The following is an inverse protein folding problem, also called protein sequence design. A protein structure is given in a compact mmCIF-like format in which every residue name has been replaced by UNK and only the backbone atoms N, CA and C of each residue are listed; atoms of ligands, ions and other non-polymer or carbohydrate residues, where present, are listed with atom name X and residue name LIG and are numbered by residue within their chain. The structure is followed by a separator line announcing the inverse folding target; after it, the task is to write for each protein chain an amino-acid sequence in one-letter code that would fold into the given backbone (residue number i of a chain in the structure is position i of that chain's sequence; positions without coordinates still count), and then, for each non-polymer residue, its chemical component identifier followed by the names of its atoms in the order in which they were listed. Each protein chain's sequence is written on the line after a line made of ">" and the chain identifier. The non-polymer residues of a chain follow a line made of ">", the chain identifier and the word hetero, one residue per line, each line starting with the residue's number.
data_IF_974229998828
#
_entry.id   IF_974229998828
#
_cell.length_a   1.000
_cell.length_b   1.000
_cell.length_c   1.000
_cell.angle_alpha   90.00
_cell.angle_beta   90.00
_cell.angle_gamma   90.00
#
_symmetry.space_group_name_H-M   'P 1'
#
loop_
_entity.id
_entity.type
_entity.pdbx_description
1 polymer ?
#
# COMPACT_ATOMS: atom_id res chain seq x y z
N UNK A 1 7.67 -4.17 38.89
CA UNK A 1 6.97 -5.27 39.57
C UNK A 1 5.47 -5.59 40.00
N UNK A 2 5.10 -3.73 40.12
CA UNK A 2 3.66 -3.66 40.53
C UNK A 2 2.30 -4.33 39.68
N UNK A 3 2.59 -4.53 38.23
CA UNK A 3 1.61 -5.61 37.35
C UNK A 3 1.80 -6.46 37.21
N UNK A 4 2.29 -7.14 38.03
CA UNK A 4 2.50 -8.62 37.70
C UNK A 4 1.65 -9.56 38.84
N UNK A 5 1.03 -10.46 38.07
CA UNK A 5 0.17 -11.48 39.11
C UNK A 5 1.14 -11.19 40.60
N UNK A 6 0.13 -11.41 42.12
CA UNK A 6 0.41 -11.71 43.13
C UNK A 6 1.52 -12.83 43.39
N UNK A 7 1.09 -14.26 42.70
CA UNK A 7 2.31 -14.97 42.77
C UNK A 7 3.09 -15.06 42.40
N UNK A 8 3.45 -14.51 40.91
CA UNK A 8 4.58 -14.38 40.07
C UNK A 8 5.57 -13.09 40.58
N UNK A 9 5.08 -12.11 41.54
CA UNK A 9 5.87 -11.06 42.01
C UNK A 9 6.63 -11.75 43.13
N UNK A 10 6.03 -12.27 44.43
CA UNK A 10 6.50 -13.28 45.23
C UNK A 10 7.69 -13.74 44.44
N UNK A 11 7.44 -14.83 43.58
CA UNK A 11 8.21 -15.77 43.28
C UNK A 11 9.39 -14.99 42.50
N UNK A 12 9.36 -13.70 41.76
CA UNK A 12 10.36 -12.52 41.46
C UNK A 12 10.72 -11.93 42.07
N UNK A 13 10.30 -11.60 43.12
CA UNK A 13 10.89 -10.10 44.01
C UNK A 13 12.45 -10.94 44.87
N UNK A 14 13.03 -12.15 44.92
CA UNK A 14 13.76 -12.23 45.37
C UNK A 14 15.37 -12.66 44.34
N UNK A 15 14.64 -12.68 43.36
CA UNK A 15 15.77 -12.64 42.01
C UNK A 15 15.60 -11.89 40.97
N UNK A 16 14.60 -10.51 40.81
CA UNK A 16 14.17 -9.47 40.00
C UNK A 16 15.46 -8.73 40.42
N UNK A 17 16.38 -8.18 39.63
CA UNK A 17 17.43 -6.82 39.13
C UNK A 17 17.02 -6.12 37.90
N UNK A 18 17.22 -5.06 38.21
CA UNK A 18 17.10 -3.81 36.75
C UNK A 18 18.25 -3.82 35.88
N UNK A 19 19.70 -4.31 36.59
CA UNK A 19 20.76 -4.88 36.60
C UNK A 19 21.20 -6.08 35.48
N UNK A 20 21.87 -5.76 34.11
CA UNK A 20 22.43 -7.16 33.82
C UNK A 20 24.12 -6.77 33.51
N UNK A 21 24.98 -7.14 34.34
CA UNK A 21 26.29 -6.43 34.37
C UNK A 21 27.39 -7.74 33.39
N UNK A 22 27.92 -6.91 32.78
CA UNK A 22 28.53 -7.78 31.75
C UNK A 22 29.95 -8.32 32.24
N UNK A 23 30.04 -9.72 32.36
CA UNK A 23 31.34 -10.48 32.46
C UNK A 23 32.68 -10.01 32.11
N UNK A 24 33.70 -9.25 32.84
CA UNK A 24 34.62 -8.94 32.64
C UNK A 24 35.36 -9.03 31.79
N UNK A 25 35.72 -11.04 32.01
CA UNK A 25 36.44 -11.58 31.57
C UNK A 25 35.84 -12.10 29.76
N UNK A 26 34.41 -12.31 30.05
CA UNK A 26 33.94 -13.09 28.81
C UNK A 26 33.31 -12.11 27.92
N UNK A 27 32.82 -11.29 28.95
CA UNK A 27 32.03 -9.96 27.56
C UNK A 27 30.61 -10.28 27.43
N UNK A 28 30.18 -11.49 28.31
CA UNK A 28 28.71 -12.06 28.24
C UNK A 28 27.68 -10.75 29.23
N UNK A 29 26.50 -11.00 28.92
CA UNK A 29 25.64 -10.19 29.74
C UNK A 29 24.79 -10.69 30.55
N UNK A 30 25.50 -10.88 31.43
CA UNK A 30 24.71 -11.76 32.42
C UNK A 30 23.51 -11.82 33.14
N UNK A 31 22.69 -12.77 33.36
CA UNK A 31 21.02 -12.03 34.38
C UNK A 31 21.38 -12.69 35.22
N UNK A 32 21.80 -12.26 36.39
CA UNK A 32 22.18 -12.77 37.78
C UNK A 32 21.04 -11.60 39.12
N UNK A 33 20.96 -12.41 39.89
CA UNK A 33 20.84 -11.64 40.92
C UNK A 33 21.70 -10.89 41.66
N UNK A 34 21.54 -9.61 42.12
CA UNK A 34 22.42 -8.66 42.53
C UNK A 34 22.49 -8.81 44.03
N UNK A 35 23.68 -8.88 44.79
CA UNK A 35 23.77 -9.39 46.18
C UNK A 35 23.76 -8.22 47.21
N UNK A 36 24.21 -6.63 46.03
CA UNK A 36 24.48 -5.66 47.20
C UNK A 36 24.16 -4.34 45.83
N UNK A 37 23.41 -3.04 45.95
CA UNK A 37 23.76 -1.61 45.34
C UNK A 37 24.23 -1.32 46.15
N UNK A 38 25.08 -0.42 45.69
CA UNK A 38 26.43 0.64 46.44
C UNK A 38 26.21 1.80 45.78
N UNK A 39 25.33 2.58 45.96
CA UNK A 39 24.83 4.02 45.55
C UNK A 39 25.97 4.69 45.75
N UNK A 40 26.16 4.81 46.68
CA UNK A 40 27.36 5.88 46.98
C UNK A 40 28.81 5.40 46.23
N UNK A 41 29.14 4.59 45.64
CA UNK A 41 30.61 3.89 45.05
C UNK A 41 30.29 3.54 43.12
N UNK A 42 28.56 3.81 43.65
CA UNK A 42 28.13 3.42 41.65
C UNK A 42 28.07 2.22 41.22
N UNK A 43 28.57 1.02 41.87
CA UNK A 43 28.95 -0.16 41.94
C UNK A 43 27.77 -0.93 41.99
N UNK A 44 27.56 -2.63 41.58
CA UNK A 44 26.78 -3.51 42.20
C UNK A 44 27.53 -4.34 42.17
N UNK A 45 27.10 -5.41 43.23
CA UNK A 45 28.10 -6.37 43.32
C UNK A 45 27.22 -8.23 43.03
N UNK A 46 27.59 -8.83 42.63
CA UNK A 46 27.29 -10.05 41.80
C UNK A 46 28.04 -11.43 42.00
N UNK A 47 27.22 -12.40 41.72
CA UNK A 47 28.07 -13.92 41.86
C UNK A 47 27.82 -14.33 40.19
N UNK A 48 29.42 -14.77 39.56
CA UNK A 48 29.02 -15.84 38.54
C UNK A 48 28.36 -17.23 39.03
N UNK A 49 27.45 -17.21 38.72
CA UNK A 49 26.37 -18.91 38.59
C UNK A 49 27.77 -19.91 38.32
N UNK A 50 28.65 -19.48 37.87
CA UNK A 50 29.62 -21.22 37.33
C UNK A 50 30.84 -21.48 38.38
N UNK A 51 31.03 -20.17 38.75
CA UNK A 51 32.63 -20.15 39.61
C UNK A 51 31.88 -19.88 40.99
N UNK A 52 30.86 -19.06 41.26
CA UNK A 52 30.29 -18.61 42.38
C UNK A 52 31.23 -17.48 43.19
N UNK A 53 32.23 -16.79 42.27
CA UNK A 53 33.00 -15.85 42.56
C UNK A 53 32.18 -14.54 42.60
N UNK A 54 32.74 -13.80 43.51
CA UNK A 54 32.31 -12.45 43.81
C UNK A 54 32.63 -10.90 42.51
N UNK A 55 31.76 -10.20 41.72
CA UNK A 55 32.19 -9.27 40.97
C UNK A 55 31.33 -8.41 41.84
N UNK A 56 32.68 -7.05 41.73
CA UNK A 56 31.85 -5.38 41.96
C UNK A 56 32.34 -4.70 40.47
N UNK A 57 31.01 -4.23 40.25
CA UNK A 57 30.85 -4.00 38.74
C UNK A 57 30.20 -2.47 39.38
N UNK A 58 31.04 -1.02 37.97
CA UNK A 58 30.91 0.12 38.21
C UNK A 58 29.31 0.20 37.11
N UNK A 59 28.24 0.73 37.39
CA UNK A 59 27.13 1.01 36.52
C UNK A 59 27.15 1.71 35.64
N UNK A 60 28.36 2.07 35.23
CA UNK A 60 28.51 3.11 34.30
C UNK A 60 29.62 2.92 33.36
N UNK A 61 29.92 3.15 32.27
CA UNK A 61 30.95 2.99 31.08
C UNK A 61 30.76 2.42 30.79
N UNK A 62 29.51 1.50 30.30
CA UNK A 62 29.49 0.24 29.64
C UNK A 62 29.39 -1.28 30.33
N UNK A 63 30.08 -1.15 31.53
CA UNK A 63 30.42 -2.64 31.89
C UNK A 63 28.65 -3.35 32.80
N UNK A 64 27.58 -2.44 32.37
CA UNK A 64 26.44 -2.88 33.14
C UNK A 64 25.27 -2.30 31.97
N UNK A 65 24.31 -3.38 31.21
CA UNK A 65 22.81 -2.92 30.93
C UNK A 65 21.76 -2.96 31.58
N UNK A 66 20.87 -2.28 31.45
CA UNK A 66 19.73 -2.45 32.22
C UNK A 66 18.37 -3.34 31.07
N UNK A 67 17.29 -4.23 31.96
CA UNK A 67 16.65 -4.62 31.90
C UNK A 67 15.73 -3.34 30.30
N UNK A 68 15.20 -4.21 29.46
CA UNK A 68 14.36 -3.49 28.36
C UNK A 68 13.77 -2.29 28.96
N UNK A 69 12.59 -2.00 29.89
CA UNK A 69 12.25 -1.36 30.47
C UNK A 69 12.48 -0.17 31.37
N UNK A 70 13.56 -0.19 32.28
CA UNK A 70 14.27 0.98 32.70
C UNK A 70 15.26 1.06 31.85
N UNK A 71 16.00 0.61 30.29
CA UNK A 71 16.54 1.19 30.03
C UNK A 71 15.74 2.76 29.15
N UNK A 72 14.81 2.05 28.19
CA UNK A 72 13.88 3.12 27.98
C UNK A 72 13.48 4.14 28.69
N UNK A 73 13.07 3.91 29.90
CA UNK A 73 12.71 4.97 30.72
C UNK A 73 14.23 5.67 30.99
N UNK A 74 15.01 4.90 30.99
CA UNK A 74 16.12 5.99 31.21
C UNK A 74 16.90 6.32 30.35
N UNK A 75 16.83 6.59 28.68
CA UNK A 75 17.05 7.37 27.25
C UNK A 75 15.63 8.52 27.32
N UNK A 76 14.41 8.11 27.84
CA UNK A 76 13.97 9.13 27.88
C UNK A 76 13.81 10.08 28.44
N UNK A 77 14.81 10.32 30.03
CA UNK A 77 14.89 11.06 31.19
C UNK A 77 16.15 11.38 30.79
N UNK A 78 17.08 10.94 29.99
CA UNK A 78 18.63 11.26 29.89
C UNK A 78 18.93 12.07 28.25
N UNK A 79 17.61 12.03 27.55
CA UNK A 79 17.63 12.29 25.97
C UNK A 79 16.51 13.75 26.01
N UNK A 80 15.79 13.75 27.29
CA UNK A 80 15.08 14.89 27.47
C UNK A 80 13.90 14.28 26.36
N UNK A 81 13.06 13.85 25.90
CA UNK A 81 12.30 12.66 24.91
C UNK A 81 11.01 13.36 25.18
N UNK A 82 10.33 14.16 24.29
CA UNK A 82 8.99 15.04 24.55
C UNK A 82 7.94 14.07 24.07
N UNK A 83 8.27 13.43 22.70
CA UNK A 83 7.26 12.49 22.19
C UNK A 83 7.85 11.16 22.09
N UNK A 84 7.49 9.82 21.49
CA UNK A 84 7.40 8.52 21.60
C UNK A 84 6.21 8.18 20.92
N UNK A 85 6.33 7.05 19.66
CA UNK A 85 5.54 6.45 19.31
C UNK A 85 5.94 4.94 19.34
N UNK A 86 5.04 4.15 19.81
CA UNK A 86 5.31 2.56 19.68
C UNK A 86 3.90 1.79 19.36
N UNK A 87 4.31 0.68 18.40
CA UNK A 87 3.33 -0.14 18.06
C UNK A 87 2.84 -0.93 19.46
N UNK A 88 1.53 -1.62 19.24
CA UNK A 88 0.22 -1.51 20.07
C UNK A 88 0.99 -2.58 21.00
N UNK A 89 1.66 -3.65 20.58
CA UNK A 89 2.36 -4.72 21.30
C UNK A 89 3.03 -4.03 22.35
N UNK A 90 3.82 -2.96 22.87
CA UNK A 90 4.32 -2.58 23.89
C UNK A 90 3.74 -1.11 24.29
N UNK A 91 1.99 -1.59 24.74
CA UNK A 91 1.52 -0.83 25.50
C UNK A 91 1.91 -0.86 26.84
N UNK A 92 1.58 -1.94 27.28
CA UNK A 92 2.11 -2.34 28.64
C UNK A 92 3.91 -1.98 29.03
N UNK A 93 4.60 -2.00 28.00
CA UNK A 93 5.96 -1.59 28.05
C UNK A 93 5.84 -0.02 28.22
N UNK A 94 5.56 1.00 27.68
CA UNK A 94 5.14 2.15 27.48
C UNK A 94 4.92 3.08 29.02
N UNK A 95 3.58 1.56 29.18
CA UNK A 95 3.02 2.19 31.01
C UNK A 95 3.98 1.94 32.12
N UNK A 96 4.61 0.82 31.83
CA UNK A 96 5.69 0.59 33.21
C UNK A 96 6.62 1.82 32.84
N UNK A 97 7.53 1.47 31.59
CA UNK A 97 8.78 2.83 31.84
C UNK A 97 8.26 4.35 32.26
N UNK A 98 7.01 5.06 31.58
CA UNK A 98 6.49 6.07 32.09
C UNK A 98 6.37 6.01 33.87
N UNK A 99 5.94 4.92 34.59
CA UNK A 99 5.82 4.79 35.87
C UNK A 99 7.55 5.00 36.02
N UNK A 100 8.74 4.55 35.72
CA UNK A 100 9.84 4.20 35.86
C UNK A 100 10.77 6.02 35.93
N UNK A 101 10.26 6.53 34.23
CA UNK A 101 10.81 7.79 34.43
C UNK A 101 9.99 9.06 35.14
N UNK A 102 9.21 8.96 36.33
CA UNK A 102 8.35 9.11 37.12
C UNK A 102 9.36 9.41 38.90
N UNK A 103 9.47 7.80 38.33
CA UNK A 103 10.26 7.56 39.66
C UNK A 103 12.06 8.23 39.67
N UNK A 104 12.45 8.28 38.59
CA UNK A 104 14.12 8.88 38.11
C UNK A 104 13.96 10.59 38.17
N UNK A 105 12.38 10.93 38.56
CA UNK A 105 11.83 12.32 38.74
C UNK A 105 11.68 13.24 37.40
N UNK A 106 11.41 12.37 36.56
CA UNK A 106 10.90 13.09 35.10
C UNK A 106 9.58 12.99 34.50
N UNK A 107 8.82 13.76 34.10
CA UNK A 107 7.83 13.59 33.30
C UNK A 107 8.22 12.29 32.02
N UNK A 108 6.98 11.42 31.48
CA UNK A 108 7.27 10.55 30.83
C UNK A 108 6.45 11.49 29.71
N UNK A 109 7.29 10.81 28.24
CA UNK A 109 7.03 11.60 27.05
C UNK A 109 5.19 11.53 26.53
N UNK A 110 5.04 12.34 26.03
CA UNK A 110 3.54 11.90 25.09
C UNK A 110 3.48 10.98 24.24
N UNK A 111 3.14 10.31 24.39
CA UNK A 111 2.94 9.13 23.42
C UNK A 111 1.32 8.61 22.36
N UNK A 112 1.87 8.05 21.28
CA UNK A 112 0.84 7.20 20.41
C UNK A 112 0.91 5.97 19.77
N UNK A 113 0.17 5.07 20.09
CA UNK A 113 0.62 4.08 19.99
C UNK A 113 -0.56 3.34 18.77
N UNK A 114 0.09 2.81 17.65
CA UNK A 114 -0.01 2.71 16.05
C UNK A 114 -0.63 1.06 16.02
N UNK A 115 -0.99 0.44 15.76
CA UNK A 115 -1.75 -1.38 15.00
C UNK A 115 -0.73 -1.60 13.96
N UNK A 116 -0.96 -2.71 14.26
CA UNK A 116 0.40 -3.47 13.50
C UNK A 116 -0.15 -3.80 11.96
N UNK A 117 1.40 -3.77 11.34
CA UNK A 117 0.88 -4.57 9.60
C UNK A 117 0.40 -6.03 9.67
N UNK A 118 -0.66 -5.90 8.58
CA UNK A 118 -1.14 -7.72 8.46
C UNK A 118 -0.63 -8.11 7.01
N UNK A 119 0.19 -9.37 6.76
CA UNK A 119 0.31 -9.71 5.78
C UNK A 119 -1.07 -10.25 4.58
N UNK A 120 -0.59 -10.61 3.68
CA UNK A 120 -1.65 -11.43 2.80
C UNK A 120 -3.14 -11.97 3.58
N UNK A 121 -2.81 -12.58 4.30
CA UNK A 121 -3.14 -14.13 4.81
C UNK A 121 -4.01 -12.90 6.03
N UNK A 122 -3.68 -11.99 6.46
CA UNK A 122 -4.42 -11.17 7.75
C UNK A 122 -3.57 -11.57 8.88
N UNK A 123 -2.12 -12.17 8.96
CA UNK A 123 -1.10 -12.54 10.15
C UNK A 123 -0.49 -10.95 10.27
N UNK A 124 -0.07 -11.36 11.19
CA UNK A 124 1.18 -10.48 11.62
C UNK A 124 2.46 -10.57 10.63
N UNK A 125 2.93 -9.56 10.22
CA UNK A 125 4.03 -9.46 9.55
C UNK A 125 5.23 -9.77 10.76
N UNK A 126 6.13 -10.40 10.35
CA UNK A 126 7.53 -10.65 11.06
C UNK A 126 9.01 -10.68 10.18
N UNK A 127 9.92 -10.31 10.61
CA UNK A 127 11.19 -10.42 10.18
C UNK A 127 11.40 -11.70 9.88
N UNK A 128 11.60 -12.66 11.05
CA UNK A 128 11.57 -14.10 10.69
C UNK A 128 10.80 -14.69 9.78
N UNK A 129 9.52 -14.54 9.68
CA UNK A 129 9.05 -15.46 8.61
C UNK A 129 8.84 -14.76 7.03
N UNK A 130 9.53 -13.61 7.17
CA UNK A 130 9.85 -12.69 5.61
C UNK A 130 8.74 -12.26 4.93
N UNK A 131 7.70 -12.22 5.63
CA UNK A 131 6.08 -12.19 5.45
C UNK A 131 5.67 -10.68 4.79
N UNK A 132 6.62 -9.66 4.95
CA UNK A 132 6.59 -8.42 4.76
C UNK A 132 6.62 -7.97 3.35
N UNK A 133 6.15 -6.78 3.42
CA UNK A 133 6.36 -6.30 1.92
C UNK A 133 7.51 -4.78 2.82
N UNK A 134 8.91 -4.89 2.07
CA UNK A 134 9.90 -3.87 2.14
C UNK A 134 9.30 -2.65 1.74
N UNK A 135 9.97 -1.65 2.19
CA UNK A 135 9.79 -0.43 1.19
C UNK A 135 10.53 0.13 0.38
N UNK A 136 11.57 -0.67 -0.27
CA UNK A 136 12.44 -0.68 -1.59
C UNK A 136 11.07 -1.49 -2.58
N UNK A 137 10.30 -2.44 -1.74
CA UNK A 137 9.44 -3.29 -3.16
C UNK A 137 8.40 -2.55 -3.17
N UNK A 138 7.91 -1.62 -2.23
CA UNK A 138 6.92 -0.58 -2.18
C UNK A 138 7.46 0.24 -3.42
N UNK A 139 8.29 1.02 -3.20
CA UNK A 139 8.91 1.68 -4.14
C UNK A 139 9.42 1.54 -5.78
N UNK A 140 9.58 0.43 -5.60
CA UNK A 140 9.49 -0.63 -6.84
C UNK A 140 8.37 -0.21 -7.91
N UNK A 141 7.51 -0.48 -7.21
CA UNK A 141 5.84 -0.05 -7.62
C UNK A 141 5.00 0.91 -7.65
N UNK A 142 5.14 2.16 -6.71
CA UNK A 142 4.87 3.23 -6.18
C UNK A 142 5.21 3.92 -5.60
N UNK A 143 4.92 5.37 -5.66
CA UNK A 143 5.31 6.57 -5.02
C UNK A 143 5.83 6.14 -3.61
N UNK A 144 6.78 7.12 -3.42
CA UNK A 144 6.98 7.39 -1.50
C UNK A 144 5.92 8.30 -1.07
N UNK A 145 4.67 8.93 -1.94
CA UNK A 145 3.94 9.58 -1.35
C UNK A 145 2.51 8.89 -1.01
N UNK A 146 2.84 7.95 -2.05
CA UNK A 146 1.28 6.84 -1.48
C UNK A 146 1.64 5.79 -0.34
N UNK A 147 2.90 5.54 -0.14
CA UNK A 147 3.37 4.78 1.19
C UNK A 147 3.16 5.59 2.34
N UNK A 148 3.62 6.51 2.09
CA UNK A 148 3.57 8.02 3.56
C UNK A 148 1.92 8.09 3.88
N UNK A 149 1.06 8.10 2.65
CA UNK A 149 -0.40 8.18 2.80
C UNK A 149 -1.01 6.61 3.46
N UNK A 150 -0.23 6.02 3.22
CA UNK A 150 -0.50 4.50 3.65
C UNK A 150 -0.75 4.03 4.96
N UNK A 151 0.94 5.14 5.33
CA UNK A 151 1.27 4.82 6.92
C UNK A 151 0.49 5.52 7.68
N UNK A 152 0.49 7.12 7.17
CA UNK A 152 -0.43 7.91 7.79
C UNK A 152 -2.06 7.40 8.00
N UNK A 153 -2.83 7.55 7.43
CA UNK A 153 -3.81 7.51 6.80
C UNK A 153 -4.77 6.03 8.49
N UNK A 154 -5.37 6.41 9.19
CA UNK A 154 -5.76 5.75 9.72
C UNK A 154 -4.92 4.78 10.94
N UNK A 155 -3.90 5.28 11.19
CA UNK A 155 -2.91 4.42 12.19
C UNK A 155 -2.85 3.70 13.39
N UNK A 156 -4.47 3.75 13.89
CA UNK A 156 -4.96 2.61 14.78
C UNK A 156 -5.99 2.07 14.57
N UNK A 157 -5.94 1.27 13.38
CA UNK A 157 -6.20 0.47 12.42
C UNK A 157 -5.11 -0.56 11.88
N UNK A 158 -5.90 -1.67 11.99
CA UNK A 158 -4.60 -3.54 11.36
C UNK A 158 -4.95 -2.83 10.15
N UNK A 159 -3.99 -2.80 9.08
CA UNK A 159 -3.72 -2.24 7.57
C UNK A 159 -3.33 -3.96 7.04
N UNK A 160 -3.40 -4.44 6.10
CA UNK A 160 -2.92 -5.77 5.05
C UNK A 160 -2.08 -4.73 4.24
N UNK A 161 -0.58 -4.75 4.29
CA UNK A 161 0.59 -4.30 3.63
C UNK A 161 0.81 -5.42 2.71
N UNK A 162 0.52 -5.43 1.17
CA UNK A 162 0.56 -6.52 0.65
C UNK A 162 0.74 -5.95 -0.66
N UNK A 163 1.18 -6.66 -1.64
CA UNK A 163 1.30 -5.72 -3.11
C UNK A 163 0.01 -5.48 -3.98
N UNK A 164 -1.23 -6.26 -3.55
CA UNK A 164 -2.26 -5.81 -4.21
C UNK A 164 -3.12 -4.50 -3.65
N UNK A 165 -2.32 -4.18 -2.18
CA UNK A 165 -2.98 -2.56 -1.80
C UNK A 165 -2.46 -1.16 -2.43
N UNK A 166 -1.24 -2.15 -3.36
CA UNK A 166 -0.29 -0.40 -3.98
C UNK A 166 -1.32 0.24 -4.74
N UNK A 167 -1.76 -0.52 -5.70
CA UNK A 167 -2.23 0.33 -7.09
C UNK A 167 -3.83 1.26 -6.46
N UNK A 168 -4.04 0.59 -5.50
CA UNK A 168 -5.20 1.72 -5.13
C UNK A 168 -4.95 2.66 -4.22
N UNK A 169 -3.86 2.88 -3.72
CA UNK A 169 -3.13 3.92 -2.74
C UNK A 169 -2.22 4.72 -3.61
N UNK A 170 -1.88 4.35 -4.41
CA UNK A 170 -1.32 5.18 -5.73
C UNK A 170 -2.69 6.30 -5.75
N UNK A 171 -3.65 5.75 -6.53
CA UNK A 171 -4.80 6.47 -7.05
C UNK A 171 -5.74 7.07 -5.49
N UNK A 172 -5.80 6.65 -4.42
CA UNK A 172 -6.09 7.77 -2.91
C UNK A 172 -5.21 8.95 -2.57
N UNK A 173 -3.78 8.52 -3.19
CA UNK A 173 -3.08 10.03 -3.01
C UNK A 173 -3.78 10.59 -3.93
N UNK A 174 -3.29 10.55 -5.36
CA UNK A 174 -3.79 11.70 -6.29
C UNK A 174 -5.58 12.24 -5.82
N UNK A 175 -6.00 11.44 -5.47
CA UNK A 175 -7.91 11.81 -5.81
C UNK A 175 -7.49 12.54 -4.26
N UNK A 176 -6.62 12.81 -3.32
CA UNK A 176 -6.03 13.82 -2.15
C UNK A 176 -5.46 15.18 -2.97
N UNK A 177 -4.62 14.76 -3.47
CA UNK A 177 -3.97 16.13 -3.93
C UNK A 177 -4.96 16.47 -5.13
N UNK A 178 -5.64 16.33 -6.19
CA UNK A 178 -6.64 16.65 -6.91
C UNK A 178 -7.42 17.66 -6.13
N UNK A 179 -7.99 17.06 -4.46
CA UNK A 179 -8.79 17.44 -4.27
C UNK A 179 -8.31 18.98 -3.42
N UNK A 180 -7.08 19.25 -3.19
CA UNK A 180 -6.31 19.79 -2.18
C UNK A 180 -6.60 21.07 -2.74
N UNK A 181 -6.07 21.38 -4.17
CA UNK A 181 -6.14 22.99 -5.06
C UNK A 181 -7.38 23.45 -4.60
N UNK A 182 -8.95 22.82 -5.04
CA UNK A 182 -10.28 23.36 -4.68
C UNK A 182 -10.48 23.46 -3.42
N UNK A 183 -9.72 23.44 -2.35
CA UNK A 183 -10.24 23.01 -1.02
C UNK A 183 -10.12 24.59 -0.28
N UNK A 184 -11.09 25.10 1.20
CA UNK A 184 -10.64 26.02 1.48
C UNK A 184 -9.82 25.85 2.16
N UNK A 185 -8.86 26.97 2.65
CA UNK A 185 -7.60 26.83 3.63
C UNK A 185 -8.33 26.05 5.36
N UNK A 186 -9.25 26.53 5.42
CA UNK A 186 -10.06 25.74 7.05
C UNK A 186 -10.06 24.28 6.50
N UNK A 187 -10.30 23.91 5.40
CA UNK A 187 -9.64 22.06 5.23
C UNK A 187 -9.13 21.49 4.53
N UNK A 188 -8.34 22.64 3.91
CA UNK A 188 -6.76 21.33 3.90
C UNK A 188 -6.57 20.95 5.16
N UNK A 189 -6.19 21.57 6.04
CA UNK A 189 -5.58 20.96 7.82
C UNK A 189 -6.54 19.62 8.01
N UNK A 190 -7.71 19.83 7.12
CA UNK A 190 -7.93 17.81 6.97
C UNK A 190 -7.96 17.16 5.83
N UNK A 191 -6.91 17.07 5.04
CA UNK A 191 -6.62 16.82 3.84
C UNK A 191 -4.87 16.14 4.55
N UNK A 192 -4.70 14.96 4.13
CA UNK A 192 -3.78 14.34 4.59
C UNK A 192 -2.49 14.72 3.72
N UNK A 193 -3.03 14.93 2.78
CA UNK A 193 -1.94 15.54 1.76
C UNK A 193 -0.93 16.97 2.16
N UNK A 194 -1.40 17.58 2.66
CA UNK A 194 -1.09 18.87 3.64
C UNK A 194 0.04 18.30 4.94
N UNK A 195 -0.09 17.24 5.72
CA UNK A 195 0.67 16.96 6.73
C UNK A 195 1.74 16.07 6.17
N UNK A 196 2.02 15.33 4.99
CA UNK A 196 2.70 14.56 4.32
C UNK A 196 3.99 15.39 3.74
N UNK A 197 3.05 16.48 3.13
CA UNK A 197 4.24 17.55 2.47
C UNK A 197 4.68 18.35 3.24
N UNK A 198 4.48 18.90 4.56
CA UNK A 198 4.57 19.75 5.97
C UNK A 198 4.32 21.07 5.48
N UNK A 199 3.46 20.93 4.57
CA UNK A 199 2.68 22.60 4.01
C UNK A 199 2.15 22.38 3.53
N UNK A 200 2.68 23.37 1.59
CA UNK A 200 1.70 23.13 0.32
C UNK A 200 2.24 21.90 -0.30
N UNK A 201 1.25 20.91 -0.86
CA UNK A 201 1.78 19.77 -1.69
C UNK A 201 2.25 20.25 -3.53
N UNK A 202 2.63 19.38 -3.89
CA UNK A 202 3.03 19.79 -5.75
C UNK A 202 1.50 19.93 -6.27
N UNK A 203 2.28 20.98 -7.15
CA UNK A 203 0.84 20.92 -8.18
C UNK A 203 0.16 19.28 -8.68
N UNK A 204 -1.03 19.37 -8.88
CA UNK A 204 -1.84 18.48 -9.68
C UNK A 204 -0.86 18.08 -11.51
N UNK A 205 -0.23 17.38 -11.88
CA UNK A 205 -0.58 16.98 -13.12
C UNK A 205 -1.85 16.48 -13.49
N UNK A 206 -2.09 17.59 -14.88
CA UNK A 206 -3.54 17.12 -15.40
C UNK A 206 -3.35 16.88 -17.28
N UNK A 207 -3.79 16.25 -17.87
CA UNK A 207 -3.50 15.97 -19.35
C UNK A 207 -4.38 16.65 -20.11
N UNK A 208 -5.37 17.61 -19.84
CA UNK A 208 -6.14 18.54 -20.35
C UNK A 208 -6.34 20.09 -19.84
N UNK A 209 -7.13 20.94 -20.48
CA UNK A 209 -7.52 22.31 -19.86
C UNK A 209 -8.40 21.79 -19.11
N UNK A 210 -9.56 20.52 -18.82
CA UNK A 210 -10.49 20.26 -18.44
C UNK A 210 -10.02 19.77 -17.15
N UNK A 211 -8.55 19.53 -16.66
CA UNK A 211 -8.28 19.24 -15.07
C UNK A 211 -8.28 17.72 -15.36
N UNK A 212 -8.48 17.02 -16.16
CA UNK A 212 -8.24 15.56 -16.14
C UNK A 212 -6.81 14.96 -15.75
N UNK A 213 -6.74 13.82 -14.90
CA UNK A 213 -5.81 13.09 -14.71
C UNK A 213 -5.64 11.60 -14.73
N UNK A 214 -4.78 11.09 -15.26
CA UNK A 214 -4.22 9.76 -15.20
C UNK A 214 -4.16 9.03 -14.12
N UNK A 215 -5.06 7.78 -13.79
CA UNK A 215 -4.94 6.91 -12.44
C UNK A 215 -4.01 6.20 -12.71
N UNK A 216 -3.42 5.36 -11.62
CA UNK A 216 -2.65 4.53 -11.97
C UNK A 216 -3.52 3.17 -11.98
N UNK A 217 -4.68 2.60 -12.10
CA UNK A 217 -5.53 1.88 -12.40
C UNK A 217 -5.77 1.91 -13.89
N UNK A 218 -5.82 3.47 -14.64
CA UNK A 218 -6.07 3.61 -15.99
C UNK A 218 -4.59 3.45 -16.73
N UNK A 219 -3.28 3.22 -16.06
CA UNK A 219 -2.37 3.08 -16.55
C UNK A 219 -1.87 1.65 -16.58
N UNK A 220 -2.51 1.10 -15.60
CA UNK A 220 -2.10 -0.79 -15.67
C UNK A 220 -3.15 -1.35 -16.58
N UNK A 221 -4.32 -0.33 -17.17
CA UNK A 221 -5.40 -1.25 -17.94
C UNK A 221 -4.61 -0.90 -19.48
N UNK A 222 -3.97 0.09 -19.80
CA UNK A 222 -3.61 0.47 -21.15
C UNK A 222 -2.26 -0.32 -21.35
N UNK A 223 -1.50 -0.18 -20.07
CA UNK A 223 -0.64 -1.80 -19.76
C UNK A 223 -0.38 -2.79 -20.26
N UNK A 224 -1.77 -3.28 -19.72
CA UNK A 224 -2.38 -4.94 -19.79
C UNK A 224 -2.91 -5.05 -21.30
N UNK A 225 -3.78 -3.75 -22.18
CA UNK A 225 -4.19 -3.80 -23.69
C UNK A 225 -3.05 -3.59 -24.42
N UNK A 226 -2.11 -2.63 -24.43
CA UNK A 226 -1.13 -2.69 -25.14
C UNK A 226 -0.43 -3.51 -25.25
N UNK A 227 -0.56 -4.92 -23.87
CA UNK A 227 1.00 -5.68 -23.85
C UNK A 227 2.35 -4.86 -24.13
N UNK A 228 2.26 -3.77 -23.47
CA UNK A 228 3.47 -2.68 -23.54
C UNK A 228 4.00 -3.29 -22.53
N UNK A 229 5.31 -3.52 -22.70
CA UNK A 229 6.64 -3.96 -22.61
C UNK A 229 7.92 -3.07 -22.00
N UNK A 230 7.19 -1.88 -22.87
CA UNK A 230 8.07 -0.46 -23.59
C UNK A 230 7.23 1.00 -22.65
N UNK A 231 7.86 1.93 -22.06
CA UNK A 231 7.43 2.90 -21.99
C UNK A 231 7.11 3.90 -23.25
N UNK A 232 7.97 3.81 -24.13
CA UNK A 232 7.38 4.52 -25.75
C UNK A 232 6.12 3.97 -25.85
N UNK A 233 5.99 2.67 -26.32
CA UNK A 233 4.84 2.51 -26.51
C UNK A 233 3.08 3.11 -25.73
N UNK A 234 3.66 2.59 -24.31
CA UNK A 234 2.58 3.47 -23.53
C UNK A 234 2.34 4.89 -23.49
N UNK A 235 3.38 5.71 -23.94
CA UNK A 235 3.93 6.83 -24.38
C UNK A 235 2.91 7.29 -25.12
N UNK A 236 2.81 6.56 -26.38
CA UNK A 236 2.32 6.68 -27.66
C UNK A 236 1.13 6.32 -27.55
N UNK A 237 0.21 5.70 -26.97
CA UNK A 237 -1.25 6.03 -26.32
C UNK A 237 -1.26 7.25 -25.68
N UNK A 238 -0.98 7.88 -24.89
CA UNK A 238 -1.34 8.46 -24.22
C UNK A 238 -0.79 10.08 -24.96
N UNK A 239 -0.01 10.33 -25.69
CA UNK A 239 -0.17 11.18 -26.61
C UNK A 239 -0.96 11.52 -27.92
N UNK A 240 -1.26 10.41 -28.40
CA UNK A 240 -3.17 10.29 -29.11
C UNK A 240 -4.34 11.06 -28.58
N UNK A 241 -4.28 10.73 -27.20
CA UNK A 241 -5.50 11.53 -26.06
C UNK A 241 -5.20 12.77 -25.66
N UNK A 242 -3.44 13.50 -25.44
CA UNK A 242 -2.87 14.95 -25.05
C UNK A 242 -1.57 14.68 -25.58
N UNK A 243 -1.90 15.51 -26.88
CA UNK A 243 -0.62 15.32 -27.35
C UNK A 243 0.57 16.12 -27.03
N UNK A 244 0.16 17.21 -25.93
CA UNK A 244 1.44 18.01 -25.13
C UNK A 244 1.53 17.43 -23.84
N UNK A 245 1.26 15.96 -23.79
CA UNK A 245 1.73 15.63 -22.72
C UNK A 245 3.08 14.68 -22.79
N UNK A 246 3.82 14.68 -22.14
CA UNK A 246 5.48 13.98 -22.04
C UNK A 246 5.90 13.63 -20.85
N UNK A 247 7.01 12.69 -20.96
CA UNK A 247 8.03 12.63 -19.47
C UNK A 247 8.65 13.85 -19.14
N UNK A 248 9.12 14.75 -20.17
CA UNK A 248 9.68 15.84 -19.50
C UNK A 248 8.34 17.01 -19.08
N UNK A 249 6.86 17.17 -19.49
CA UNK A 249 6.26 18.14 -19.18
C UNK A 249 5.70 17.60 -17.95
N UNK A 250 5.45 15.96 -18.10
CA UNK A 250 4.68 15.48 -16.74
C UNK A 250 5.31 14.22 -16.43
N UNK A 251 6.27 15.11 -15.30
CA UNK A 251 7.54 13.90 -15.40
C UNK A 251 7.49 13.13 -13.77
N UNK A 252 5.81 13.76 -12.61
CA UNK A 252 5.05 12.65 -11.87
C UNK A 252 4.36 11.71 -12.76
N UNK A 253 3.62 11.74 -13.63
CA UNK A 253 3.33 10.74 -14.67
C UNK A 253 3.90 10.05 -15.11
N UNK A 254 5.24 10.02 -15.80
CA UNK A 254 6.47 9.81 -16.22
C UNK A 254 6.75 8.59 -15.18
N UNK A 255 7.00 8.81 -13.79
CA UNK A 255 7.13 7.97 -12.77
C UNK A 255 6.28 6.85 -12.33
N UNK A 256 4.59 7.66 -12.52
CA UNK A 256 3.81 5.92 -12.84
C UNK A 256 3.86 5.32 -13.70
N UNK A 257 3.96 5.59 -14.96
CA UNK A 257 3.99 5.00 -16.55
C UNK A 257 5.21 3.64 -15.95
N UNK A 258 6.39 4.35 -15.76
CA UNK A 258 7.38 2.93 -15.55
C UNK A 258 6.99 2.04 -13.84
N UNK A 259 6.31 2.56 -13.24
CA UNK A 259 6.04 1.73 -12.06
C UNK A 259 4.85 0.90 -12.69
N UNK A 260 3.94 1.56 -13.44
CA UNK A 260 2.78 0.65 -13.76
C UNK A 260 3.16 -0.78 -14.87
N UNK A 261 3.93 -0.36 -15.54
CA UNK A 261 5.16 -1.41 -16.53
C UNK A 261 5.40 -2.30 -15.69
N UNK A 262 6.11 -2.21 -14.78
CA UNK A 262 6.86 -2.78 -13.51
C UNK A 262 5.57 -3.97 -12.57
N UNK A 263 5.00 -3.16 -12.37
CA UNK A 263 3.62 -3.82 -11.49
C UNK A 263 2.68 -4.55 -12.39
N UNK A 264 2.64 -4.00 -13.66
CA UNK A 264 2.20 -5.21 -14.46
C UNK A 264 2.64 -6.46 -15.11
N UNK A 265 3.91 -6.24 -15.12
CA UNK A 265 4.50 -7.12 -15.58
C UNK A 265 5.06 -8.61 -14.38
N UNK A 266 4.72 -8.06 -13.11
CA UNK A 266 5.40 -8.53 -11.88
C UNK A 266 3.77 -9.50 -11.37
N UNK A 267 3.12 -8.61 -11.19
CA UNK A 267 1.56 -8.66 -10.61
C UNK A 267 0.56 -9.18 -11.31
N UNK A 268 0.36 -8.12 -12.62
CA UNK A 268 -1.04 -8.73 -13.47
C UNK A 268 -1.39 -9.48 -14.39
N UNK A 269 -0.03 -9.26 -15.42
CA UNK A 269 -0.22 -10.03 -16.38
C UNK A 269 0.06 -11.73 -15.71
N UNK A 270 -0.07 -12.19 -14.60
CA UNK A 270 0.71 -13.68 -14.79
C UNK A 270 -0.39 -13.95 -13.90
N UNK A 271 -1.40 -13.08 -13.47
CA UNK A 271 -2.75 -13.44 -12.99
C UNK A 271 -3.58 -13.23 -13.83
N UNK A 272 -4.25 -12.52 -14.83
CA UNK A 272 -4.83 -12.72 -15.98
C UNK A 272 -5.80 -14.29 -16.37
N UNK A 273 -6.83 -14.11 -15.85
CA UNK A 273 -7.60 -14.84 -16.21
C UNK A 273 -8.80 -14.81 -17.96
N UNK A 274 -8.27 -14.73 -19.17
CA UNK A 274 -9.01 -14.92 -20.53
C UNK A 274 -9.77 -15.75 -20.56
N UNK A 275 -11.16 -15.54 -21.33
CA UNK A 275 -11.98 -16.47 -21.24
C UNK A 275 -12.76 -15.83 -23.02
N UNK A 276 -13.23 -17.19 -23.73
CA UNK A 276 -13.85 -17.14 -24.57
C UNK A 276 -15.16 -16.09 -24.47
N UNK A 277 -15.67 -15.08 -25.14
CA UNK A 277 -17.25 -14.91 -24.95
C UNK A 277 -18.08 -15.62 -24.90
N UNK A 278 -19.63 -15.68 -24.22
CA UNK A 278 -20.83 -16.72 -24.86
C UNK A 278 -21.34 -16.25 -26.14
N UNK A 279 -22.21 -16.40 -26.53
CA UNK A 279 -22.64 -16.59 -28.19
C UNK A 279 -23.50 -14.88 -27.65
N UNK A 280 -24.00 -14.60 -26.85
CA UNK A 280 -24.33 -13.44 -26.47
C UNK A 280 -23.91 -12.53 -26.18
N UNK A 281 -23.26 -12.60 -25.29
CA UNK A 281 -21.23 -11.57 -25.04
C UNK A 281 -20.69 -11.46 -26.37
N UNK A 282 -20.81 -12.18 -27.43
CA UNK A 282 -20.26 -12.12 -28.53
C UNK A 282 -21.21 -11.40 -29.66
N UNK A 283 -22.49 -11.22 -29.66
CA UNK A 283 -22.99 -10.75 -30.25
C UNK A 283 -22.97 -8.81 -29.86
N UNK A 284 -23.08 -8.91 -28.63
CA UNK A 284 -23.21 -7.25 -27.71
C UNK A 284 -21.84 -6.91 -28.55
N UNK A 285 -20.51 -7.52 -27.96
CA UNK A 285 -19.22 -7.06 -28.69
C UNK A 285 -19.26 -6.72 -29.95
N UNK A 286 -20.14 -7.70 -31.13
CA UNK A 286 -19.71 -6.88 -32.03
C UNK A 286 -20.49 -6.18 -32.71
N UNK A 287 -21.93 -6.07 -31.58
CA UNK A 287 -23.07 -4.14 -32.05
C UNK A 287 -22.00 -3.36 -31.43
N UNK A 288 -21.30 -3.26 -30.33
CA UNK A 288 -19.86 -2.50 -29.84
C UNK A 288 -19.32 -1.95 -30.99
N UNK A 289 -18.70 -2.76 -30.80
CA UNK A 289 -17.66 -2.86 -32.19
C UNK A 289 -18.15 -2.14 -33.57
N UNK A 290 -19.17 -1.81 -34.27
CA UNK A 290 -19.81 -1.75 -35.29
C UNK A 290 -20.32 -0.37 -34.77
N UNK A 291 -21.35 -0.03 -33.75
CA UNK A 291 -21.73 1.20 -33.23
C UNK A 291 -20.34 2.33 -33.00
N UNK A 292 -19.08 1.62 -32.40
CA UNK A 292 -18.25 2.64 -32.38
C UNK A 292 -17.76 3.34 -33.46
N UNK A 293 -17.53 2.31 -34.87
CA UNK A 293 -16.72 2.49 -35.89
C UNK A 293 -17.32 3.87 -36.26
N UNK A 294 -18.67 4.44 -36.15
CA UNK A 294 -19.36 5.88 -36.56
C UNK A 294 -18.81 7.09 -35.62
N UNK A 295 -18.24 6.71 -34.84
CA UNK A 295 -17.53 7.57 -33.68
C UNK A 295 -15.68 7.49 -33.80
N UNK A 296 -15.17 6.82 -35.06
CA UNK A 296 -13.80 6.72 -35.26
C UNK A 296 -13.02 8.18 -34.74
N UNK A 297 -12.30 8.66 -34.07
CA UNK A 297 -11.19 9.62 -33.60
C UNK A 297 -11.94 10.68 -32.64
N UNK A 298 -13.18 10.00 -31.77
CA UNK A 298 -14.06 10.28 -31.11
C UNK A 298 -12.61 10.19 -29.59
N UNK A 299 -12.44 11.12 -28.62
CA UNK A 299 -11.84 11.49 -27.60
C UNK A 299 -12.99 11.69 -26.16
N UNK A 300 -13.88 12.28 -26.59
CA UNK A 300 -14.59 12.07 -25.36
C UNK A 300 -15.12 11.05 -24.68
N UNK A 301 -14.87 10.99 -23.86
CA UNK A 301 -15.31 9.91 -22.66
C UNK A 301 -16.71 9.72 -22.02
N UNK A 302 -17.03 10.77 -22.20
CA UNK A 302 -19.08 10.77 -21.74
C UNK A 302 -19.77 10.21 -23.19
N UNK A 303 -19.34 10.40 -23.93
CA UNK A 303 -20.17 10.22 -25.38
C UNK A 303 -19.40 8.93 -25.21
N UNK A 304 -18.56 8.48 -25.50
CA UNK A 304 -18.19 6.58 -25.64
C UNK A 304 -19.08 6.33 -24.46
N UNK A 305 -18.99 6.64 -23.25
CA UNK A 305 -19.80 5.76 -22.09
C UNK A 305 -20.58 5.66 -22.50
N UNK A 306 -21.63 6.51 -22.87
CA UNK A 306 -23.58 6.11 -23.31
C UNK A 306 -23.31 5.70 -24.41
N UNK A 307 -22.25 4.99 -25.40
CA UNK A 307 -22.24 4.26 -26.39
C UNK A 307 -22.48 2.47 -25.94
N UNK A 308 -21.35 2.83 -24.89
CA UNK A 308 -21.44 1.11 -23.81
C UNK A 308 -22.44 1.02 -23.22
N UNK A 309 -23.34 1.84 -23.03
CA UNK A 309 -24.52 2.20 -21.61
C UNK A 309 -25.31 1.54 -22.78
N UNK A 310 -25.76 2.06 -24.10
CA UNK A 310 -27.47 1.77 -25.27
C UNK A 310 -26.92 0.46 -25.74
N UNK A 311 -25.40 -0.43 -26.19
CA UNK A 311 -25.38 -1.22 -26.24
C UNK A 311 -25.44 -2.61 -25.24
N UNK A 312 -24.83 -1.61 -24.24
CA UNK A 312 -25.67 -2.62 -22.32
C UNK A 312 -27.21 -3.27 -22.49
N UNK A 313 -27.98 -1.72 -22.59
CA UNK A 313 -29.26 -1.99 -22.76
C UNK A 313 -29.82 -2.42 -23.85
N UNK A 314 -29.27 -2.53 -24.91
CA UNK A 314 -30.04 -3.42 -26.14
C UNK A 314 -29.84 -5.34 -25.85
N UNK A 315 -28.45 -5.51 -25.03
CA UNK A 315 -28.45 -6.64 -24.67
C UNK A 315 -28.40 -7.73 -23.57
N UNK A 316 -28.17 -6.96 -22.61
CA UNK A 316 -27.88 -6.91 -20.93
C UNK A 316 -29.09 -5.79 -20.62
N UNK A 317 -30.30 -5.86 -20.39
CA UNK A 317 -30.89 -4.84 -19.66
C UNK A 317 -31.19 -5.45 -18.39
N UNK A 318 -31.20 -4.18 -17.23
CA UNK A 318 -31.22 -4.50 -16.12
C UNK A 318 -33.10 -5.24 -16.02
N UNK A 319 -33.72 -6.12 -15.75
CA UNK A 319 -35.25 -6.24 -15.69
C UNK A 319 -35.36 -6.50 -13.73
N UNK A 320 -34.30 -6.22 -13.56
CA UNK A 320 -34.73 -6.15 -11.75
C UNK A 320 -35.65 -4.88 -11.61
N UNK A 321 -35.56 -4.40 -12.45
CA UNK A 321 -36.09 -2.54 -12.24
C UNK A 321 -35.09 -1.90 -10.85
N UNK A 322 -34.26 -2.45 -10.36
CA UNK A 322 -33.22 -1.38 -9.79
C UNK A 322 -32.34 -0.58 -9.92
N UNK A 323 -31.86 -0.73 -11.35
CA UNK A 323 -30.90 0.22 -12.28
C UNK A 323 -32.40 1.08 -13.39
N UNK A 324 -32.63 2.28 -13.24
CA UNK A 324 -32.78 2.88 -14.21
C UNK A 324 -32.11 4.05 -14.77
N UNK A 325 -32.52 4.08 -16.55
CA UNK A 325 -31.69 5.33 -16.80
C UNK A 325 -32.90 6.98 -17.01
N UNK A 326 -32.01 7.51 -16.70
CA UNK A 326 -32.98 9.09 -16.33
C UNK A 326 -34.30 9.15 -17.43
N UNK A 327 -34.01 8.31 -18.49
CA UNK A 327 -34.93 8.61 -19.79
C UNK A 327 -36.04 7.65 -19.27
N UNK A 328 -36.08 6.70 -18.03
CA UNK A 328 -37.23 5.78 -17.28
C UNK A 328 -36.80 4.49 -18.24
N UNK A 329 -36.04 4.13 -19.44
CA UNK A 329 -35.98 3.02 -19.80
C UNK A 329 -34.70 1.82 -18.57
N UNK A 330 -34.59 0.24 -18.88
CA UNK A 330 -34.23 -0.27 -17.71
C UNK A 330 -33.11 0.18 -17.81
N UNK A 331 -32.10 0.25 -16.73
CA UNK A 331 -30.89 0.15 -17.11
C UNK A 331 -30.02 -0.77 -17.90
N UNK A 332 -28.55 -1.20 -17.38
CA UNK A 332 -27.84 -1.86 -17.80
C UNK A 332 -27.64 -3.07 -16.43
N UNK A 333 -27.57 -4.40 -16.82
CA UNK A 333 -26.95 -5.10 -16.09
C UNK A 333 -25.55 -4.97 -15.88
N UNK A 334 -25.01 -5.58 -14.34
CA UNK A 334 -23.50 -5.37 -13.99
C UNK A 334 -23.02 -6.46 -14.84
N UNK A 335 -24.37 -7.68 -15.29
CA UNK A 335 -23.25 -8.63 -16.32
C UNK A 335 -22.22 -8.18 -17.22
N UNK A 336 -22.78 -7.23 -18.29
CA UNK A 336 -22.65 -6.37 -19.13
C UNK A 336 -21.02 -6.12 -18.91
N UNK A 337 -20.87 -5.16 -18.13
CA UNK A 337 -19.34 -4.90 -17.57
C UNK A 337 -18.37 -5.42 -17.00
N UNK A 338 -18.99 -6.98 -16.37
CA UNK A 338 -18.28 -7.79 -15.79
C UNK A 338 -18.04 -9.02 -16.99
N UNK A 339 -18.87 -9.28 -18.54
CA UNK A 339 -18.55 -9.56 -19.81
C UNK A 339 -17.06 -8.75 -20.44
N UNK A 340 -17.19 -7.09 -20.87
CA UNK A 340 -16.50 -6.73 -20.97
C UNK A 340 -14.96 -7.14 -20.41
N UNK A 341 -15.03 -6.57 -19.08
CA UNK A 341 -13.06 -6.88 -18.49
C UNK A 341 -13.16 -8.41 -18.35
N UNK A 342 -13.48 -9.60 -18.03
CA UNK A 342 -13.52 -10.65 -18.15
C UNK A 342 -13.09 -11.20 -19.70
N UNK A 343 -13.53 -10.78 -20.96
CA UNK A 343 -13.44 -11.10 -22.15
C UNK A 343 -11.62 -10.37 -22.80
N UNK A 344 -12.21 -8.78 -22.44
CA UNK A 344 -10.98 -8.26 -22.92
C UNK A 344 -9.91 -8.14 -22.32
N UNK A 345 -10.10 -8.22 -20.64
CA UNK A 345 -8.65 -8.05 -20.24
C UNK A 345 -8.16 -8.79 -19.17
N UNK A 346 -9.23 -9.92 -18.76
CA UNK A 346 -8.92 -11.03 -17.97
C UNK A 346 -8.86 -10.67 -16.61
N UNK A 347 -9.96 -9.92 -16.42
CA UNK A 347 -9.56 -9.46 -15.23
C UNK A 347 -11.52 -9.44 -14.57
N UNK A 348 -11.95 -9.68 -13.23
CA UNK A 348 -13.22 -9.15 -12.78
C UNK A 348 -14.20 -7.75 -13.30
N UNK A 349 -12.84 -7.10 -13.14
CA UNK A 349 -13.53 -5.41 -12.85
C UNK A 349 -12.84 -4.85 -13.62
N UNK A 350 -12.57 -3.03 -13.94
CA UNK A 350 -11.52 -2.26 -14.62
C UNK A 350 -12.44 -0.72 -14.23
N UNK A 351 -11.90 0.09 -15.21
CA UNK A 351 -12.37 1.56 -15.30
C UNK A 351 -13.25 1.87 -15.74
N UNK A 352 -13.76 2.99 -15.77
CA UNK A 352 -14.93 3.22 -16.76
C UNK A 352 -14.51 3.03 -18.17
N UNK A 353 -15.24 2.18 -18.80
CA UNK A 353 -15.09 1.96 -20.18
C UNK A 353 -14.97 2.79 -21.27
N UNK A 354 -15.49 4.18 -21.52
CA UNK A 354 -15.79 5.10 -22.34
C UNK A 354 -14.38 5.93 -21.93
N UNK A 355 -13.73 5.72 -20.67
CA UNK A 355 -12.70 6.55 -20.87
C UNK A 355 -11.47 5.30 -21.03
N UNK A 356 -11.59 4.09 -21.35
CA UNK A 356 -10.83 3.66 -21.29
C UNK A 356 -10.66 3.92 -23.19
N UNK A 357 -11.77 3.96 -23.33
CA UNK A 357 -12.07 4.02 -25.18
C UNK A 357 -11.51 5.37 -25.41
N UNK A 358 -11.54 6.37 -24.73
CA UNK A 358 -11.16 7.83 -25.48
C UNK A 358 -9.66 7.44 -25.45
N UNK A 359 -9.14 6.87 -24.42
CA UNK A 359 -7.41 6.92 -24.06
C UNK A 359 -6.65 5.85 -24.82
N UNK A 360 -7.29 4.70 -25.36
CA UNK A 360 -7.07 3.50 -26.16
C UNK A 360 -7.01 3.48 -27.53
N UNK A 361 -8.09 4.71 -28.01
CA UNK A 361 -8.82 4.79 -29.42
C UNK A 361 -9.70 4.04 -29.71
N UNK A 362 -10.86 4.29 -31.24
CA UNK A 362 -11.86 3.55 -31.29
C UNK A 362 -11.38 2.36 -32.17
N UNK A 363 -10.53 2.99 -33.07
CA UNK A 363 -9.56 1.91 -33.84
C UNK A 363 -9.10 0.54 -33.19
N UNK A 364 -8.40 0.77 -31.91
CA UNK A 364 -7.58 -0.34 -30.64
C UNK A 364 -8.76 -0.89 -30.09
N UNK A 365 -9.34 -0.49 -29.83
CA UNK A 365 -10.92 -1.18 -29.02
C UNK A 365 -11.38 -1.63 -29.98
N UNK A 366 -11.67 -1.32 -31.13
CA UNK A 366 -12.71 -2.40 -32.17
C UNK A 366 -11.15 -3.62 -32.22
N UNK A 367 -10.18 -3.48 -32.44
CA UNK A 367 -9.07 -4.33 -32.49
C UNK A 367 -9.18 -5.43 -32.17
N UNK A 368 -9.33 -4.61 -30.56
CA UNK A 368 -9.29 -5.91 -29.26
C UNK A 368 -10.00 -6.59 -29.45
N UNK A 369 -11.26 -5.87 -29.31
CA UNK A 369 -12.81 -7.10 -29.80
C UNK A 369 -12.62 -7.80 -30.51
N UNK A 370 -12.10 -7.44 -31.96
CA UNK A 370 -12.05 -8.86 -32.72
C UNK A 370 -10.97 -10.13 -32.47
N UNK A 371 -9.73 -9.45 -31.51
CA UNK A 371 -8.69 -10.39 -31.16
C UNK A 371 -9.67 -11.39 -30.10
N UNK A 372 -10.45 -10.76 -29.69
CA UNK A 372 -11.19 -11.30 -28.42
C UNK A 372 -12.25 -12.44 -28.98
N UNK A 373 -12.92 -12.10 -29.78
CA UNK A 373 -14.05 -12.63 -30.62
C UNK A 373 -13.62 -14.15 -31.61
N UNK A 374 -11.86 -13.82 -31.97
CA UNK A 374 -11.13 -15.00 -32.74
C UNK A 374 -10.53 -15.88 -31.78
N UNK A 375 -10.81 -15.68 -30.39
CA UNK A 375 -9.78 -16.29 -28.86
C UNK A 375 -8.99 -16.39 -29.28
N UNK A 376 -7.99 -15.12 -30.28
CA UNK A 376 -6.24 -14.68 -29.79
C UNK A 376 -5.63 -14.38 -28.36
N UNK A 377 -6.69 -13.86 -27.93
CA UNK A 377 -6.50 -13.21 -26.47
C UNK A 377 -6.03 -14.46 -25.93
N UNK A 378 -6.72 -15.22 -25.67
CA UNK A 378 -6.79 -16.54 -24.50
C UNK A 378 -5.46 -17.20 -25.12
N UNK A 379 -5.27 -17.84 -26.26
CA UNK A 379 -3.63 -18.16 -27.19
C UNK A 379 -2.77 -17.98 -26.51
N UNK A 380 -2.86 -16.17 -26.79
CA UNK A 380 -1.55 -15.75 -26.71
C UNK A 380 -1.33 -15.32 -25.04
N UNK A 381 -2.22 -15.69 -24.07
CA UNK A 381 -1.77 -15.67 -22.82
C UNK A 381 -1.74 -17.36 -21.94
N UNK A 382 -2.17 -17.84 -22.93
CA UNK A 382 -1.76 -19.18 -22.44
C UNK A 382 -0.30 -19.15 -22.87
N UNK A 383 0.27 -19.01 -24.24
CA UNK A 383 1.47 -19.47 -24.81
C UNK A 383 2.62 -18.17 -23.11
N UNK A 384 2.15 -17.34 -23.43
CA UNK A 384 2.61 -16.20 -22.06
C UNK A 384 3.14 -17.34 -20.74
N UNK A 385 1.63 -17.56 -20.30
CA UNK A 385 2.09 -18.68 -18.94
C UNK A 385 3.16 -19.70 -19.08
N UNK A 386 3.07 -20.44 -20.52
CA UNK A 386 3.85 -21.50 -20.83
C UNK A 386 5.87 -20.82 -20.80
N UNK A 387 5.65 -20.01 -21.48
CA UNK A 387 7.41 -19.86 -21.91
C UNK A 387 7.64 -19.34 -20.25
N UNK A 388 6.69 -18.62 -19.43
CA UNK A 388 7.14 -18.04 -18.13
C UNK A 388 7.30 -19.53 -17.17
N UNK A 389 6.88 -21.28 -17.42
CA UNK A 389 6.74 -21.89 -16.71
C UNK A 389 8.63 -22.32 -17.16
N UNK A 390 8.86 -22.77 -18.40
CA UNK A 390 9.84 -22.36 -18.88
C UNK A 390 11.08 -22.14 -18.34
N UNK A 391 10.93 -20.60 -18.09
CA UNK A 391 11.78 -19.81 -17.76
C UNK A 391 11.78 -20.17 -15.96
N UNK A 392 11.37 -20.32 -15.36
CA UNK A 392 11.32 -20.83 -13.99
C UNK A 392 11.68 -22.61 -14.17
N UNK A 393 11.73 -23.20 -14.53
CA UNK A 393 12.40 -24.46 -14.71
C UNK A 393 13.94 -24.76 -14.87
#
# INVERSE_FOLDING_TARGET
>A
MAIMLPSLRAERSASYSPFLPIHPVTGHVMQVSIDEVRPSAGTIVWRDPATNEAYETPVTGGHVKLQWKPDWAMRWVALGVDYEMAGKDLIDSVKLSGQIARALGAEPPEGFNYELFLDEKGQKISKSKGNGLTIDEWLTYATPESLALFMYNKPREAKRLFFDVIPRHVDEYDNFLGRFSGQEAKHRLGNPVWHLHAGEPPAVETIDEAGTTLSFGMLLNLVAVANAEDEAVLWGFIRRYAPNVGPETHPRLAGLVTRALAYYRDFVRPQKQYRAPTDEEAAALRDLAETLKEHEGSTDPEALQAIVYEVGRRHFPDLSGKAKSPDGRPGVSKTWFASIYNVLFGEAQGPRFGSFIALYGVAGTRALIEKALSGALVAEHAAFLESRKAAAA
#
